data_IF_712918778178
#
_entry.id   IF_712918778178
#
_cell.length_a   1.000
_cell.length_b   1.000
_cell.length_c   1.000
_cell.angle_alpha   90.00
_cell.angle_beta   90.00
_cell.angle_gamma   90.00
#
_symmetry.space_group_name_H-M   'P 1'
#
loop_
_entity.id
_entity.type
_entity.pdbx_description
1 polymer ?
#
# COMPACT_ATOMS: atom_id res chain seq x y z
N UNK A 1 -11.78 8.40 25.34
CA UNK A 1 -10.16 8.40 26.11
C UNK A 1 -10.17 7.34 25.49
N UNK A 2 -9.25 6.86 24.59
CA UNK A 2 -8.05 6.38 24.27
C UNK A 2 -7.21 6.45 23.34
N UNK A 3 -5.60 6.44 23.54
CA UNK A 3 -4.92 6.05 22.03
C UNK A 3 -4.91 7.34 21.02
N UNK A 4 -4.92 8.57 21.42
CA UNK A 4 -4.52 9.53 20.78
C UNK A 4 -3.08 9.55 20.86
N UNK A 5 -2.06 8.48 20.76
CA UNK A 5 -1.06 8.24 20.97
C UNK A 5 0.05 8.69 19.94
N UNK A 6 0.67 9.17 19.71
CA UNK A 6 1.63 9.25 18.66
C UNK A 6 1.84 8.26 17.43
N UNK A 7 1.06 8.17 16.88
CA UNK A 7 0.72 7.22 15.65
C UNK A 7 1.60 7.81 14.51
N UNK A 8 3.08 8.11 14.72
CA UNK A 8 3.93 8.33 13.79
C UNK A 8 4.10 7.38 12.60
N UNK A 9 3.72 6.42 13.05
CA UNK A 9 3.82 4.77 11.80
C UNK A 9 2.45 4.50 11.66
N UNK A 10 2.17 4.58 10.53
CA UNK A 10 1.02 4.20 9.44
C UNK A 10 1.07 2.74 8.74
N UNK A 11 -0.20 2.27 8.52
CA UNK A 11 0.07 0.99 7.44
C UNK A 11 -0.62 1.79 6.54
N UNK A 12 0.24 1.21 5.03
CA UNK A 12 -0.41 1.14 3.83
C UNK A 12 -1.22 -0.19 3.05
N UNK A 13 -2.47 -0.40 3.47
CA UNK A 13 -3.23 -1.35 3.38
C UNK A 13 -3.83 -1.68 1.72
N UNK A 14 -3.49 -2.26 1.20
CA UNK A 14 -3.80 -2.28 -0.76
C UNK A 14 -5.43 -2.93 -0.40
N UNK A 15 -6.10 -2.49 -0.32
CA UNK A 15 -8.03 -2.98 -0.39
C UNK A 15 -8.10 -3.68 -1.44
N UNK A 16 -7.86 -3.18 -2.73
CA UNK A 16 -7.97 -3.62 -4.09
C UNK A 16 -7.08 -2.84 -5.20
N UNK A 17 -6.85 -3.80 -6.08
CA UNK A 17 -5.83 -3.53 -7.37
C UNK A 17 -6.41 -2.88 -8.33
N UNK A 18 -7.72 -2.93 -8.72
CA UNK A 18 -8.50 -2.60 -9.50
C UNK A 18 -8.51 -3.20 -10.86
N UNK A 19 -8.87 -2.79 -12.18
CA UNK A 19 -8.61 -3.46 -13.41
C UNK A 19 -7.24 -3.10 -14.22
N UNK A 20 -6.34 -2.04 -13.11
CA UNK A 20 -5.39 -1.73 -13.79
C UNK A 20 -3.96 -2.28 -12.74
N UNK A 21 -4.27 -3.73 -12.27
CA UNK A 21 -3.29 -4.74 -11.89
C UNK A 21 -2.05 -4.55 -12.09
N UNK A 22 -1.66 -4.55 -13.21
CA UNK A 22 -0.21 -4.66 -14.08
C UNK A 22 0.57 -2.93 -13.50
N UNK A 23 -0.35 -1.61 -13.16
CA UNK A 23 0.17 -0.33 -13.21
C UNK A 23 0.64 -0.75 -11.63
N UNK A 24 -0.59 -1.29 -11.16
CA UNK A 24 -0.55 -1.76 -9.57
C UNK A 24 0.57 -2.47 -9.01
N UNK A 25 0.91 -3.45 -9.45
CA UNK A 25 2.06 -4.22 -9.49
C UNK A 25 3.29 -3.56 -9.88
N UNK A 26 3.50 -2.40 -10.19
CA UNK A 26 4.61 -1.90 -10.49
C UNK A 26 5.17 -1.19 -9.40
N UNK A 27 4.22 -0.42 -8.97
CA UNK A 27 3.70 0.16 -7.83
C UNK A 27 4.24 -0.29 -6.57
N UNK A 28 3.50 -1.36 -6.31
CA UNK A 28 3.74 -2.34 -5.06
C UNK A 28 5.60 -2.67 -5.20
N UNK A 29 6.05 -3.40 -6.56
CA UNK A 29 6.99 -3.45 -6.59
C UNK A 29 8.49 -2.32 -6.35
N UNK A 30 7.98 -0.99 -6.93
CA UNK A 30 8.75 -0.31 -6.33
C UNK A 30 8.92 0.20 -4.72
N UNK A 31 7.79 0.37 -4.15
CA UNK A 31 7.45 0.66 -2.67
C UNK A 31 8.22 -0.49 -1.73
N UNK A 32 8.07 -1.78 -1.97
CA UNK A 32 8.41 -3.03 -1.83
C UNK A 32 9.84 -3.49 -1.94
N UNK A 33 10.23 -3.66 -2.94
CA UNK A 33 12.00 -3.89 -3.63
C UNK A 33 11.02 -5.38 -4.01
N UNK A 34 10.21 -6.00 -3.75
CA UNK A 34 10.05 -7.38 -4.06
C UNK A 34 9.77 -7.78 -5.34
N UNK A 35 10.24 -9.22 -5.69
CA UNK A 35 10.25 -9.69 -6.92
C UNK A 35 8.68 -9.56 -7.54
N UNK A 36 8.30 -9.85 -8.79
CA UNK A 36 7.57 -9.83 -9.86
C UNK A 36 6.23 -10.92 -9.13
N UNK A 37 6.71 -12.08 -8.97
CA UNK A 37 5.88 -13.10 -8.31
C UNK A 37 5.49 -12.63 -6.82
N UNK A 38 5.97 -12.56 -5.90
CA UNK A 38 5.53 -11.51 -4.88
C UNK A 38 4.75 -10.60 -4.68
N UNK A 39 4.92 -9.85 -5.50
CA UNK A 39 4.34 -8.25 -5.80
C UNK A 39 2.81 -9.07 -6.68
N UNK A 40 3.00 -9.60 -7.53
CA UNK A 40 1.84 -10.28 -7.66
C UNK A 40 1.09 -10.83 -6.76
N UNK A 41 1.33 -11.65 -5.91
CA UNK A 41 0.58 -12.30 -4.81
C UNK A 41 0.00 -11.33 -3.74
N UNK A 42 1.26 -10.81 -3.65
CA UNK A 42 0.56 -9.64 -2.66
C UNK A 42 -0.72 -8.80 -2.86
N UNK A 43 -0.84 -8.25 -4.55
CA UNK A 43 -1.67 -7.73 -5.00
C UNK A 43 -3.04 -7.90 -5.20
N UNK A 44 -2.87 -9.55 -5.53
CA UNK A 44 -4.15 -10.75 -5.48
C UNK A 44 -4.56 -11.07 -4.36
N UNK A 45 -3.96 -10.94 -3.44
CA UNK A 45 -4.24 -11.03 -1.94
C UNK A 45 -4.53 -9.69 -1.31
N UNK A 46 -5.14 -9.01 -1.70
CA UNK A 46 -5.95 -7.79 -1.66
C UNK A 46 -7.36 -8.26 -0.60
N UNK A 47 -7.61 -7.63 0.16
CA UNK A 47 -6.95 -7.02 1.33
C UNK A 47 -5.34 -7.14 1.97
N UNK A 48 -4.27 -6.65 1.47
CA UNK A 48 -3.00 -6.71 2.16
C UNK A 48 -2.31 -5.55 2.49
N UNK A 49 -1.59 -5.62 3.22
CA UNK A 49 -0.56 -4.06 3.53
C UNK A 49 0.54 -4.14 2.77
N UNK A 50 0.45 -3.10 2.13
CA UNK A 50 2.35 -3.14 1.06
C UNK A 50 3.18 -2.24 1.92
N UNK A 51 2.83 -1.26 3.19
CA UNK A 51 3.83 -0.83 3.13
C UNK A 51 3.43 -1.26 5.43
N UNK A 52 4.27 -1.49 6.46
CA UNK A 52 3.44 -1.10 7.44
C UNK A 52 4.41 -0.34 8.27
N UNK A 53 4.02 0.24 9.55
CA UNK A 53 5.06 1.24 10.17
C UNK A 53 5.96 2.42 9.43
N UNK A 54 4.93 3.08 8.33
CA UNK A 54 5.89 4.13 7.86
C UNK A 54 5.67 5.72 8.31
N UNK A 55 6.03 6.52 7.86
CA UNK A 55 5.80 7.35 8.56
C UNK A 55 4.67 8.30 7.89
N UNK A 56 3.43 9.41 8.20
CA UNK A 56 2.63 9.87 7.30
C UNK A 56 3.05 10.13 5.73
N UNK A 57 4.19 10.69 6.29
CA UNK A 57 4.42 11.51 4.53
C UNK A 57 4.61 10.04 3.74
N UNK A 58 5.23 9.44 4.05
CA UNK A 58 5.56 7.46 3.38
C UNK A 58 4.47 7.31 3.00
N UNK A 59 3.54 7.14 4.13
CA UNK A 59 2.60 6.43 3.86
C UNK A 59 1.28 7.28 2.72
N UNK A 60 1.16 8.50 2.83
CA UNK A 60 0.16 9.47 2.05
C UNK A 60 1.08 9.34 0.89
N UNK A 61 2.38 9.25 0.53
CA UNK A 61 2.89 8.86 -0.93
C UNK A 61 2.58 7.75 -1.39
N UNK A 62 2.56 6.71 -0.75
CA UNK A 62 2.32 5.70 -0.76
C UNK A 62 1.02 5.00 -1.93
N UNK A 63 0.16 5.83 -0.90
CA UNK A 63 -1.13 5.73 -1.27
C UNK A 63 -1.81 6.46 -2.21
N UNK A 64 -1.01 7.92 -2.65
CA UNK A 64 -1.49 8.45 -3.61
C UNK A 64 -0.80 7.93 -5.29
N UNK A 65 0.45 7.29 -5.06
CA UNK A 65 1.19 6.76 -6.19
C UNK A 65 0.29 5.13 -6.30
N UNK A 66 -0.36 4.64 -5.67
CA UNK A 66 -0.74 3.53 -6.01
C UNK A 66 -2.28 3.97 -6.25
N UNK A 67 -2.95 4.84 -5.34
CA UNK A 67 -4.67 5.24 -6.00
C UNK A 67 -4.47 6.03 -7.80
N UNK A 68 -3.14 6.77 -7.28
CA UNK A 68 -2.98 7.10 -9.27
C UNK A 68 -2.68 6.02 -9.97
N UNK A 69 -1.99 4.40 -9.81
CA UNK A 69 -2.06 3.37 -10.15
C UNK A 69 -3.43 2.78 -10.54
N UNK A 70 -4.51 3.06 -10.09
CA UNK A 70 -5.52 2.63 -10.23
C UNK A 70 -6.13 1.84 -9.08
N UNK A 71 -5.18 1.84 -7.95
CA UNK A 71 -5.60 0.75 -6.83
C UNK A 71 -6.78 1.63 -5.62
N UNK A 72 -7.21 0.72 -4.76
CA UNK A 72 -7.76 1.15 -3.16
C UNK A 72 -6.92 0.88 -2.29
N UNK A 73 -6.55 2.18 -1.75
CA UNK A 73 -5.53 2.11 -0.37
C UNK A 73 -5.93 2.98 0.36
N UNK A 74 -6.14 2.10 1.60
CA UNK A 74 -6.85 2.62 3.58
C UNK A 74 -5.47 2.56 4.30
N UNK A 75 -5.21 3.58 4.89
CA UNK A 75 -4.30 3.89 5.75
C UNK A 75 -4.43 3.71 7.37
N UNK A 76 -4.06 2.52 7.72
CA UNK A 76 -4.36 2.15 9.46
C UNK A 76 -3.12 2.80 10.31
#
# INVERSE_FOLDING_TARGET
>A
EAAAAEQDEFDVVLEAAGDKKINVIKEVRALTSLGLKEAKELVEAAPKAVLEKVDKATADKAKESLEGAGASVSLK
#
